data_IF_437469818378
#
_entry.id   IF_437469818378
#
_cell.length_a   1.000
_cell.length_b   1.000
_cell.length_c   1.000
_cell.angle_alpha   90.00
_cell.angle_beta   90.00
_cell.angle_gamma   90.00
#
_symmetry.space_group_name_H-M   'P 1'
#
loop_
_entity.id
_entity.type
_entity.pdbx_description
1 polymer ?
#
# COMPACT_ATOMS: atom_id res chain seq x y z
N UNK A 1 34.26 28.74 1.62
CA UNK A 1 33.56 27.80 0.88
C UNK A 1 34.54 26.76 1.06
N UNK A 2 34.96 27.21 -0.19
CA UNK A 2 36.27 25.92 -0.67
C UNK A 2 37.32 25.89 0.40
N UNK A 3 38.36 26.89 1.15
CA UNK A 3 38.94 26.93 2.46
C UNK A 3 38.20 26.11 3.34
N UNK A 4 37.05 26.00 3.62
CA UNK A 4 36.32 26.06 4.60
C UNK A 4 36.07 24.27 4.59
N UNK A 5 36.02 23.68 2.86
CA UNK A 5 36.39 22.21 2.85
C UNK A 5 37.76 21.25 3.13
N UNK A 6 38.75 22.50 2.59
CA UNK A 6 40.29 21.73 2.60
C UNK A 6 40.60 21.73 4.43
N UNK A 7 39.70 22.78 5.11
CA UNK A 7 40.09 22.30 6.58
C UNK A 7 39.43 21.06 7.42
N UNK A 8 38.46 20.61 6.62
CA UNK A 8 37.79 19.69 7.05
C UNK A 8 38.59 18.38 7.24
N UNK A 9 38.67 17.26 8.36
CA UNK A 9 39.80 16.49 8.41
C UNK A 9 39.75 15.06 6.98
N UNK A 10 39.65 14.33 6.21
CA UNK A 10 39.33 13.66 5.18
C UNK A 10 38.42 12.36 6.33
N UNK A 11 38.82 12.37 7.26
CA UNK A 11 38.67 11.21 8.18
C UNK A 11 37.18 11.63 8.38
N UNK A 12 36.44 12.20 8.88
CA UNK A 12 35.02 13.27 9.14
C UNK A 12 34.41 13.44 7.95
N UNK A 13 34.98 13.64 6.54
CA UNK A 13 33.80 13.34 5.51
C UNK A 13 33.41 11.82 5.03
N UNK A 14 34.65 11.04 5.39
CA UNK A 14 34.48 9.45 5.22
C UNK A 14 33.59 8.90 5.96
N UNK A 15 33.56 9.57 7.47
CA UNK A 15 32.58 9.22 8.35
C UNK A 15 30.59 9.70 7.93
N UNK A 16 31.13 10.44 7.89
CA UNK A 16 29.81 11.53 7.28
C UNK A 16 28.62 10.96 6.06
N UNK A 17 29.83 10.73 5.39
CA UNK A 17 29.59 9.91 3.97
C UNK A 17 28.79 8.73 3.94
N UNK A 18 29.45 7.55 5.17
CA UNK A 18 29.12 6.39 5.38
C UNK A 18 27.50 6.28 6.21
N UNK A 19 27.86 7.31 6.93
CA UNK A 19 26.04 7.57 7.70
C UNK A 19 24.77 7.60 6.42
N UNK A 20 25.07 8.11 6.01
CA UNK A 20 24.42 8.33 4.53
C UNK A 20 23.87 7.60 3.62
N UNK A 21 24.80 5.83 3.76
CA UNK A 21 24.45 4.80 3.16
C UNK A 21 22.95 4.12 3.92
N UNK A 22 23.00 4.36 5.31
CA UNK A 22 21.42 4.11 6.07
C UNK A 22 20.45 4.99 5.68
N UNK A 23 20.80 6.39 5.10
CA UNK A 23 19.58 6.68 4.36
C UNK A 23 19.39 6.64 2.77
N UNK A 24 20.31 5.92 2.06
CA UNK A 24 20.14 5.56 0.84
C UNK A 24 19.11 4.16 0.81
N UNK A 25 19.47 3.50 1.66
CA UNK A 25 18.75 2.42 2.30
C UNK A 25 17.35 2.30 2.71
N UNK A 26 17.39 3.85 3.22
CA UNK A 26 16.07 3.67 3.63
C UNK A 26 15.08 4.62 2.48
N UNK A 27 16.16 4.80 1.67
CA UNK A 27 14.92 4.98 -0.09
C UNK A 27 15.08 4.11 -0.79
N UNK A 28 15.82 3.20 -0.67
CA UNK A 28 15.66 1.97 -1.72
C UNK A 28 14.80 0.99 -0.81
N UNK A 29 14.57 1.20 1.11
CA UNK A 29 13.35 0.33 0.94
C UNK A 29 11.64 0.99 0.82
N UNK A 30 12.05 2.43 0.47
CA UNK A 30 10.85 3.04 0.25
C UNK A 30 10.09 2.43 -1.38
N UNK A 31 11.24 2.73 -2.58
CA UNK A 31 11.19 2.24 -3.57
C UNK A 31 10.90 0.73 -3.33
N UNK A 32 10.84 -0.04 -2.54
CA UNK A 32 10.17 -1.18 -2.30
C UNK A 32 9.11 -1.30 -2.46
N UNK A 33 8.45 -0.82 -1.37
CA UNK A 33 7.25 -0.86 -1.27
C UNK A 33 5.90 -0.05 -1.95
N UNK A 34 6.57 1.17 -2.83
CA UNK A 34 6.33 1.77 -3.75
C UNK A 34 6.05 1.21 -5.02
N UNK A 35 7.14 0.43 -5.25
CA UNK A 35 7.51 -0.13 -6.81
C UNK A 35 6.29 -0.94 -7.95
N UNK A 36 5.01 -0.95 -7.29
CA UNK A 36 3.94 -1.48 -8.11
C UNK A 36 2.82 -0.06 -8.18
N UNK A 37 3.21 1.11 -7.71
CA UNK A 37 2.50 1.95 -7.91
C UNK A 37 2.98 3.46 -8.66
N UNK A 38 4.27 2.70 -9.02
CA UNK A 38 4.87 3.98 -10.21
C UNK A 38 4.53 3.55 -11.39
N UNK A 39 4.42 5.18 -11.81
CA UNK A 39 4.13 5.00 -13.93
C UNK A 39 5.22 3.68 -14.28
N UNK A 40 6.22 4.51 -14.13
CA UNK A 40 7.57 3.98 -15.06
C UNK A 40 8.62 3.33 -13.93
N UNK A 41 7.99 2.41 -13.33
CA UNK A 41 9.22 2.02 -12.41
C UNK A 41 11.22 2.06 -12.31
N UNK A 42 11.14 1.21 -13.42
CA UNK A 42 12.92 1.27 -13.47
C UNK A 42 13.28 3.00 -14.02
N UNK A 43 12.74 3.61 -14.42
CA UNK A 43 13.04 5.21 -14.63
C UNK A 43 13.02 6.27 -13.85
N UNK A 44 12.05 5.92 -13.01
CA UNK A 44 11.13 6.87 -11.82
C UNK A 44 11.85 6.44 -10.56
N UNK A 45 12.31 5.06 -10.40
CA UNK A 45 13.22 4.22 -9.31
C UNK A 45 15.03 5.07 -9.61
N UNK A 46 14.90 4.92 -10.39
CA UNK A 46 16.67 5.29 -11.27
C UNK A 46 16.64 6.68 -10.20
N UNK A 47 16.15 7.71 -11.02
CA UNK A 47 15.99 8.89 -11.01
C UNK A 47 16.33 9.32 -9.46
N UNK A 48 14.67 8.43 -8.70
CA UNK A 48 14.97 8.49 -7.40
C UNK A 48 16.11 8.24 -6.46
N UNK A 49 16.98 7.43 -6.97
CA UNK A 49 17.92 6.68 -6.42
C UNK A 49 19.09 7.90 -6.78
N UNK A 50 19.32 8.32 -7.94
CA UNK A 50 20.40 9.04 -8.36
C UNK A 50 19.79 10.48 -7.65
N UNK A 51 18.84 11.09 -7.29
CA UNK A 51 18.64 12.28 -6.75
C UNK A 51 18.90 12.21 -5.07
N UNK A 52 18.26 11.26 -4.91
CA UNK A 52 18.49 10.32 -3.29
C UNK A 52 20.26 10.78 -2.74
N UNK A 53 20.75 9.92 -4.02
CA UNK A 53 22.25 9.72 -3.37
C UNK A 53 22.82 11.37 -3.30
N UNK A 54 22.67 12.61 -4.16
CA UNK A 54 23.19 13.74 -3.92
C UNK A 54 22.28 14.74 -3.44
N UNK A 55 20.91 14.75 -2.80
CA UNK A 55 20.64 15.10 -1.79
C UNK A 55 21.02 14.85 -0.04
N UNK A 56 21.36 13.50 -0.66
CA UNK A 56 22.09 12.81 1.24
C UNK A 56 23.20 13.37 1.36
N UNK A 57 24.31 13.25 0.13
CA UNK A 57 25.65 13.25 -0.23
C UNK A 57 25.76 15.25 0.06
N UNK A 58 24.85 15.84 0.02
CA UNK A 58 24.95 17.50 0.08
C UNK A 58 24.15 17.54 1.53
N UNK A 59 23.56 16.94 2.38
CA UNK A 59 23.23 17.16 3.36
C UNK A 59 24.30 16.71 4.60
N UNK A 60 24.63 15.54 3.80
CA UNK A 60 26.26 15.14 4.57
C UNK A 60 27.33 15.85 5.03
N UNK A 61 27.23 16.64 3.73
CA UNK A 61 28.60 17.52 3.98
C UNK A 61 27.78 18.85 4.58
N UNK A 62 26.74 19.46 4.68
CA UNK A 62 25.68 20.36 5.55
C UNK A 62 26.04 19.51 6.94
N UNK A 63 25.92 19.00 7.21
CA UNK A 63 26.04 18.17 8.89
C UNK A 63 27.42 18.43 9.34
N UNK A 64 28.28 17.97 7.76
CA UNK A 64 29.70 18.24 8.93
C UNK A 64 30.28 19.19 8.97
N UNK A 65 29.44 20.06 8.12
CA UNK A 65 29.90 22.08 8.37
C UNK A 65 29.59 22.14 9.83
N UNK A 66 28.05 21.91 9.25
CA UNK A 66 27.45 22.59 11.07
C UNK A 66 27.87 21.88 12.30
N UNK A 67 28.89 20.92 12.28
CA UNK A 67 29.23 20.26 13.09
C UNK A 67 28.11 19.54 14.36
N UNK A 68 26.92 19.29 13.76
CA UNK A 68 25.55 18.35 13.87
C UNK A 68 25.89 16.89 13.43
N UNK A 69 25.12 15.88 14.63
CA UNK A 69 24.86 14.89 13.47
C UNK A 69 24.48 14.24 12.35
N UNK A 70 24.61 13.56 11.98
CA UNK A 70 24.46 12.87 10.63
C UNK A 70 22.83 13.22 10.91
N UNK A 71 22.60 12.17 11.69
CA UNK A 71 21.20 11.60 12.20
C UNK A 71 19.99 13.00 12.02
N UNK A 72 20.24 13.72 12.07
CA UNK A 72 19.47 15.35 11.86
C UNK A 72 19.54 15.98 10.61
N UNK A 73 20.00 15.54 9.33
CA UNK A 73 20.18 15.29 8.19
C UNK A 73 18.43 14.51 7.67
N UNK A 74 18.06 14.00 8.38
CA UNK A 74 16.73 12.65 7.63
C UNK A 74 15.61 13.91 8.05
N UNK A 75 15.76 15.10 8.88
CA UNK A 75 14.56 16.06 8.94
C UNK A 75 14.43 16.62 7.61
N UNK A 76 15.45 17.35 7.57
CA UNK A 76 14.96 18.27 5.73
C UNK A 76 14.96 17.15 4.58
N UNK A 77 15.47 15.78 4.39
CA UNK A 77 15.05 15.19 3.79
C UNK A 77 14.29 14.41 3.51
N UNK A 78 13.67 14.26 4.95
CA UNK A 78 12.33 13.52 4.82
C UNK A 78 10.94 13.92 3.79
N UNK A 79 10.93 15.43 4.15
CA UNK A 79 10.35 16.00 3.28
C UNK A 79 10.21 16.05 1.40
N UNK A 80 11.20 16.00 1.39
CA UNK A 80 11.90 16.06 0.07
C UNK A 80 11.39 14.86 -0.92
N UNK A 81 11.76 13.90 -0.04
CA UNK A 81 11.69 12.19 -0.44
C UNK A 81 10.05 11.93 -0.52
N UNK A 82 9.25 12.73 0.51
CA UNK A 82 7.60 12.37 0.45
C UNK A 82 7.42 13.47 -0.86
N UNK A 83 7.80 14.66 -1.51
CA UNK A 83 7.45 15.28 -2.57
C UNK A 83 7.57 14.59 -3.55
N UNK A 84 9.00 13.64 -4.03
CA UNK A 84 9.51 12.84 -4.69
C UNK A 84 8.83 12.13 -5.15
N UNK A 85 8.01 10.70 -4.15
CA UNK A 85 7.41 10.06 -3.69
C UNK A 85 5.94 10.43 -4.80
N UNK A 86 5.75 11.68 -4.00
CA UNK A 86 4.10 11.40 -4.59
C UNK A 86 4.34 12.21 -5.69
N UNK A 87 5.29 12.69 -6.54
CA UNK A 87 5.24 13.20 -7.93
C UNK A 87 5.23 11.73 -8.68
N UNK A 88 6.46 11.24 -8.08
CA UNK A 88 6.47 9.38 -9.11
C UNK A 88 5.28 8.22 -8.66
N UNK A 89 4.32 8.08 -7.71
CA UNK A 89 3.78 7.80 -7.41
C UNK A 89 1.89 8.23 -7.42
N UNK A 90 0.65 7.35 -7.76
CA UNK A 90 -0.74 7.87 -7.44
C UNK A 90 -1.17 7.81 -6.03
N UNK A 91 -0.01 7.02 -5.19
CA UNK A 91 -0.25 6.42 -3.76
C UNK A 91 -0.91 8.27 -3.43
N UNK A 92 -2.36 7.70 -2.01
CA UNK A 92 -2.55 9.18 -1.40
C UNK A 92 -1.63 9.62 -0.63
N UNK A 93 -1.88 10.69 0.02
CA UNK A 93 -0.89 10.87 1.35
C UNK A 93 -0.42 10.49 2.32
N UNK A 94 -1.81 9.99 2.82
CA UNK A 94 -1.57 8.97 4.40
C UNK A 94 -0.62 7.35 3.81
N UNK A 95 -0.77 7.39 2.78
CA UNK A 95 -0.34 5.77 2.76
C UNK A 95 1.66 6.18 2.14
N UNK A 96 1.74 7.36 1.28
CA UNK A 96 3.20 8.00 1.20
C UNK A 96 3.79 8.14 2.89
N UNK A 97 2.88 9.02 3.89
CA UNK A 97 3.73 8.83 5.12
C UNK A 97 3.81 7.95 5.97
N UNK A 98 2.95 6.87 5.55
CA UNK A 98 2.96 5.92 6.36
C UNK A 98 4.25 5.18 5.66
N UNK A 99 4.50 4.77 4.63
CA UNK A 99 5.38 4.21 4.49
C UNK A 99 6.82 4.99 4.43
N UNK A 100 7.13 6.27 4.06
CA UNK A 100 8.17 7.13 4.80
C UNK A 100 8.35 7.07 6.46
N UNK A 101 7.36 6.99 6.87
CA UNK A 101 7.64 7.07 8.09
C UNK A 101 7.51 5.71 9.00
N UNK A 102 7.77 4.20 8.73
CA UNK A 102 7.73 3.30 8.66
C UNK A 102 9.49 2.74 8.65
N UNK A 103 9.49 3.57 6.86
CA UNK A 103 10.91 3.49 6.86
C UNK A 103 12.08 4.43 7.47
N UNK A 104 11.72 5.55 8.04
CA UNK A 104 12.66 6.40 8.99
C UNK A 104 12.46 5.93 10.22
N UNK A 105 11.76 4.87 10.38
CA UNK A 105 11.93 4.09 11.75
C UNK A 105 12.87 3.13 11.87
N UNK A 106 12.46 2.21 10.69
CA UNK A 106 13.71 1.24 10.50
C UNK A 106 15.29 1.58 10.19
N UNK A 107 15.27 2.62 9.72
CA UNK A 107 16.68 3.48 9.64
C UNK A 107 17.17 3.80 11.09
N UNK A 108 16.57 4.46 11.43
CA UNK A 108 16.48 5.00 12.56
C UNK A 108 17.08 4.01 14.05
N UNK A 109 16.38 2.81 13.90
CA UNK A 109 16.57 1.62 14.73
C UNK A 109 18.41 0.96 14.31
N UNK A 110 18.34 0.64 12.84
CA UNK A 110 19.60 0.69 12.55
C UNK A 110 21.04 1.22 13.17
N UNK A 111 20.44 2.38 12.84
CA UNK A 111 21.83 3.58 13.09
C UNK A 111 21.79 3.55 14.60
N UNK A 112 20.71 3.24 15.50
CA UNK A 112 21.11 3.45 17.15
C UNK A 112 21.41 1.60 17.38
N UNK A 113 21.48 0.75 16.80
CA UNK A 113 22.01 -0.43 17.15
C UNK A 113 23.50 -0.60 16.72
N UNK A 114 23.34 -0.11 15.44
CA UNK A 114 25.35 0.16 15.12
C UNK A 114 26.00 1.04 16.14
N UNK A 115 25.37 2.55 16.42
CA UNK A 115 25.94 2.87 17.39
C UNK A 115 25.96 2.08 18.86
N UNK A 116 25.23 1.11 19.28
CA UNK A 116 25.65 0.61 20.23
C UNK A 116 26.29 -0.31 19.88
N UNK A 117 26.78 -1.19 18.85
CA UNK A 117 28.15 -2.11 18.84
C UNK A 117 29.10 -1.31 18.65
N UNK A 118 29.26 0.00 18.14
CA UNK A 118 30.39 1.10 18.06
C UNK A 118 30.91 1.22 19.64
N UNK A 119 30.15 1.69 20.40
CA UNK A 119 30.23 1.44 21.87
C UNK A 119 30.70 0.59 22.73
N UNK A 120 30.21 -0.83 22.50
CA UNK A 120 30.03 -1.96 22.82
C UNK A 120 31.76 -2.50 22.53
N UNK A 121 32.59 -2.01 21.31
CA UNK A 121 33.44 -2.21 20.53
C UNK A 121 34.96 -1.50 20.84
N UNK A 122 34.88 0.10 20.99
CA UNK A 122 35.39 0.72 21.18
C UNK A 122 36.34 1.39 22.81
N UNK A 123 34.70 1.30 23.53
CA UNK A 123 34.82 1.49 24.99
C UNK A 123 35.73 3.03 25.51
N UNK A 124 35.79 3.53 24.13
CA UNK A 124 36.66 5.12 24.40
C UNK A 124 34.89 6.20 23.90
N UNK A 125 35.44 6.95 24.57
CA UNK A 125 34.98 8.55 24.49
C UNK A 125 35.26 9.12 23.52
N UNK A 126 34.47 8.28 21.77
CA UNK A 126 34.68 9.56 20.97
C UNK A 126 33.83 10.17 21.05
N UNK A 127 34.71 11.89 21.42
CA UNK A 127 34.32 13.00 21.65
C UNK A 127 32.66 13.73 20.96
N UNK A 128 33.13 12.58 19.94
CA UNK A 128 31.34 13.47 18.51
C UNK A 128 30.80 12.40 18.51
N UNK A 129 29.61 12.56 18.72
CA UNK A 129 28.15 11.86 18.34
C UNK A 129 27.90 10.91 17.21
N UNK A 130 29.38 10.51 16.65
CA UNK A 130 29.63 10.03 14.88
C UNK A 130 29.86 8.47 15.24
N UNK A 131 29.52 7.73 14.51
CA UNK A 131 29.76 6.21 14.31
C UNK A 131 31.32 6.19 13.92
N UNK A 132 31.73 5.78 14.91
CA UNK A 132 33.25 5.05 14.74
C UNK A 132 33.36 3.84 13.70
N UNK A 133 34.14 3.02 12.95
CA UNK A 133 34.61 2.33 12.39
C UNK A 133 34.13 1.04 13.18
N UNK A 134 33.60 0.47 14.16
CA UNK A 134 33.15 -0.65 14.18
C UNK A 134 31.83 -0.69 13.99
N UNK A 135 31.36 0.24 13.70
CA UNK A 135 29.71 0.83 14.16
C UNK A 135 29.15 1.02 12.44
N UNK A 136 30.84 1.94 11.65
CA UNK A 136 30.34 2.02 10.49
C UNK A 136 30.01 0.04 9.73
N UNK A 137 31.38 -0.47 10.16
CA UNK A 137 31.04 -1.87 9.45
C UNK A 137 29.07 -2.53 9.57
N UNK A 138 28.93 -2.05 11.29
CA UNK A 138 27.64 -2.86 11.72
C UNK A 138 27.25 -2.25 10.45
N UNK A 139 26.75 -0.63 11.04
CA UNK A 139 25.72 -0.19 10.08
C UNK A 139 25.27 -1.09 8.57
N UNK A 140 26.70 -1.18 7.71
CA UNK A 140 26.58 -1.41 6.56
C UNK A 140 25.90 -2.87 6.38
N UNK A 141 26.11 -3.65 7.44
CA UNK A 141 25.95 -4.95 7.75
C UNK A 141 24.55 -5.29 7.92
N UNK A 142 23.81 -4.32 9.12
CA UNK A 142 22.31 -4.25 9.69
C UNK A 142 21.37 -3.41 8.03
N UNK A 143 22.05 -2.66 7.21
CA UNK A 143 21.72 -2.32 6.13
C UNK A 143 21.60 -3.34 4.93
N UNK A 144 22.16 -4.24 4.76
CA UNK A 144 22.31 -4.86 4.30
C UNK A 144 21.14 -6.32 4.41
N UNK A 145 21.37 -6.79 5.44
CA UNK A 145 20.11 -7.61 6.05
C UNK A 145 19.33 -7.03 5.86
N UNK A 146 18.68 -6.05 6.25
CA UNK A 146 17.47 -4.97 6.66
C UNK A 146 17.27 -4.95 4.77
N UNK A 147 18.19 -4.62 3.99
CA UNK A 147 17.25 -4.42 2.49
C UNK A 147 17.11 -5.78 1.94
N UNK A 148 17.57 -7.01 2.56
CA UNK A 148 17.25 -8.54 1.55
C UNK A 148 16.39 -9.19 2.51
N UNK A 149 16.29 -8.92 3.76
CA UNK A 149 15.22 -9.54 4.29
C UNK A 149 13.82 -8.80 4.38
N UNK A 150 13.61 -7.91 3.96
CA UNK A 150 12.33 -6.66 3.69
C UNK A 150 12.35 -6.36 2.52
N UNK A 151 13.15 -6.69 1.62
CA UNK A 151 12.52 -6.58 0.24
C UNK A 151 11.09 -7.84 -0.09
N UNK A 152 11.28 -9.11 0.20
CA UNK A 152 9.94 -9.93 0.06
C UNK A 152 8.67 -9.59 0.30
N UNK A 153 8.58 -9.55 1.99
CA UNK A 153 7.45 -8.29 2.29
C UNK A 153 7.28 -7.34 2.28
N UNK A 154 8.09 -6.47 2.04
CA UNK A 154 7.87 -5.19 1.34
C UNK A 154 7.06 -4.78 -0.11
N UNK A 155 8.13 -5.74 -0.78
CA UNK A 155 7.72 -5.70 -2.50
C UNK A 155 6.27 -6.55 -2.66
N UNK A 156 5.84 -7.50 -2.03
CA UNK A 156 4.87 -8.35 -2.05
C UNK A 156 3.87 -8.12 -1.02
N UNK A 157 3.75 -8.40 -0.22
CA UNK A 157 2.75 -8.26 0.89
C UNK A 157 2.60 -6.62 1.18
N UNK A 158 3.53 -5.82 1.23
CA UNK A 158 2.97 -4.66 1.56
C UNK A 158 2.32 -3.74 0.44
N UNK A 159 3.17 -4.07 -0.76
CA UNK A 159 2.75 -3.47 -1.81
C UNK A 159 0.80 -3.67 -2.35
N UNK A 160 0.58 -4.70 -2.03
CA UNK A 160 -0.36 -5.68 -1.90
C UNK A 160 -1.93 -4.92 -1.30
N UNK A 161 -0.92 -4.76 0.03
CA UNK A 161 -2.16 -3.88 1.45
C UNK A 161 -2.40 -2.53 0.70
N UNK A 162 -1.80 -1.79 0.02
CA UNK A 162 -2.19 -0.58 -0.31
C UNK A 162 -3.38 -0.78 -1.87
N UNK A 163 -3.32 -1.56 -2.46
CA UNK A 163 -4.40 -2.05 -3.34
C UNK A 163 -5.86 -2.44 -2.27
N UNK A 164 -5.77 -2.96 -1.71
CA UNK A 164 -6.89 -3.35 -0.66
C UNK A 164 -8.13 -2.62 -0.98
N UNK A 165 -9.13 -3.52 -1.16
CA UNK A 165 -10.37 -2.35 -0.96
C UNK A 165 -11.22 -2.35 -0.29
N UNK A 166 -10.53 -3.13 0.92
CA UNK A 166 -11.39 -3.15 2.06
C UNK A 166 -10.97 -2.16 3.54
N UNK A 167 -9.84 -1.25 3.08
CA UNK A 167 -9.08 -0.54 3.84
C UNK A 167 -9.62 0.87 3.69
N UNK A 168 -10.22 1.64 4.27
CA UNK A 168 -10.93 3.14 4.15
C UNK A 168 -9.98 4.25 3.65
N UNK A 169 -10.27 5.31 3.43
CA UNK A 169 -9.12 6.50 2.94
C UNK A 169 -8.33 6.55 4.40
N UNK A 170 -9.86 6.46 5.51
CA UNK A 170 -9.36 7.17 6.88
C UNK A 170 -8.68 6.90 7.68
N UNK A 171 -8.48 5.25 7.48
CA UNK A 171 -7.42 4.45 8.19
C UNK A 171 -5.94 5.03 7.76
N UNK A 172 -5.99 5.17 6.56
CA UNK A 172 -4.76 5.65 6.30
C UNK A 172 -4.16 7.05 6.37
N UNK A 173 -5.07 7.81 6.88
CA UNK A 173 -4.91 9.33 7.32
C UNK A 173 -4.56 9.27 8.96
N UNK A 174 -4.57 8.05 9.46
CA UNK A 174 -4.23 8.28 11.17
C UNK A 174 -3.42 7.40 11.25
N UNK A 175 -3.37 5.96 10.35
CA UNK A 175 -2.10 5.36 10.79
C UNK A 175 -0.80 5.31 10.51
N UNK A 176 -0.39 6.38 9.85
CA UNK A 176 0.95 6.84 9.73
C UNK A 176 1.43 7.82 10.84
N UNK A 177 0.43 7.97 11.78
CA UNK A 177 0.56 8.68 12.90
C UNK A 177 1.62 7.66 13.97
N UNK A 178 1.29 6.62 13.74
CA UNK A 178 1.63 5.19 14.37
C UNK A 178 3.65 4.93 14.47
N UNK A 179 4.14 4.79 13.14
CA UNK A 179 5.27 5.18 12.98
C UNK A 179 5.90 6.34 13.29
N UNK A 180 5.39 7.40 12.68
CA UNK A 180 6.06 8.69 12.76
C UNK A 180 6.24 8.88 14.43
N UNK A 181 5.25 8.68 15.39
CA UNK A 181 5.16 8.67 16.60
C UNK A 181 6.51 7.60 17.37
N UNK A 182 6.57 6.60 16.93
CA UNK A 182 7.47 5.63 17.16
C UNK A 182 8.99 6.31 16.74
N UNK A 183 9.31 6.49 15.73
CA UNK A 183 10.43 7.08 14.89
C UNK A 183 10.79 8.59 15.86
N UNK A 184 10.10 8.90 16.78
CA UNK A 184 10.19 10.58 17.13
C UNK A 184 10.59 10.33 18.45
N UNK A 185 10.22 9.01 19.43
CA UNK A 185 10.25 8.62 20.96
C UNK A 185 11.52 7.44 20.83
N UNK A 186 12.15 6.90 19.31
CA UNK A 186 13.47 6.67 19.20
C UNK A 186 14.42 7.24 19.30
N UNK A 187 14.06 8.52 18.53
CA UNK A 187 15.28 9.83 18.33
C UNK A 187 15.13 10.29 19.59
N UNK A 188 13.86 10.33 20.03
CA UNK A 188 14.14 10.91 21.61
C UNK A 188 15.45 9.92 22.94
N UNK A 189 14.90 9.18 22.61
CA UNK A 189 15.43 8.50 23.56
C UNK A 189 17.22 8.24 23.26
N UNK A 190 17.35 8.66 21.97
CA UNK A 190 18.77 9.09 21.96
C UNK A 190 19.51 9.93 22.64
N UNK A 191 20.55 9.66 23.20
CA UNK A 191 21.25 10.40 24.25
C UNK A 191 21.71 11.58 23.16
N UNK A 192 21.83 13.32 23.97
CA UNK A 192 22.22 14.13 23.04
C UNK A 192 23.79 14.32 23.19
N UNK A 193 24.38 13.94 24.44
CA UNK A 193 25.68 13.76 24.96
C UNK A 193 26.49 12.81 25.13
N UNK A 194 27.81 12.88 24.60
CA UNK A 194 28.71 11.64 24.44
C UNK A 194 28.41 11.43 26.26
N UNK A 195 28.70 12.20 27.08
CA UNK A 195 28.75 12.33 28.56
C UNK A 195 27.53 11.10 28.88
N UNK A 196 26.53 11.18 28.23
CA UNK A 196 25.35 10.14 29.14
C UNK A 196 25.39 9.12 28.31
N UNK A 197 25.99 8.86 27.13
CA UNK A 197 26.51 7.35 26.52
C UNK A 197 27.58 6.16 27.30
N UNK A 198 28.41 7.26 27.65
CA UNK A 198 29.21 6.55 29.02
C UNK A 198 28.59 6.16 30.15
N UNK A 199 27.21 6.22 30.57
CA UNK A 199 27.05 5.66 32.05
C UNK A 199 26.42 4.80 31.20
N UNK A 200 26.84 3.34 31.56
CA UNK A 200 26.40 1.59 31.20
C UNK A 200 25.02 1.62 31.60
N UNK A 201 24.40 2.53 32.69
CA UNK A 201 22.95 2.21 32.86
C UNK A 201 21.78 3.01 32.18
N UNK A 202 22.39 4.00 31.63
CA UNK A 202 21.18 4.92 30.41
C UNK A 202 21.91 4.20 29.55
N UNK A 203 22.51 4.00 28.50
CA UNK A 203 22.76 3.08 27.77
C UNK A 203 22.56 1.51 27.61
N UNK A 204 22.10 0.70 28.76
CA UNK A 204 21.30 -0.27 28.81
C UNK A 204 19.66 -0.35 28.67
N UNK A 205 19.25 0.84 29.77
CA UNK A 205 17.92 1.36 29.63
C UNK A 205 17.53 1.36 28.32
N UNK A 206 18.43 2.84 27.16
CA UNK A 206 17.79 3.44 26.10
C UNK A 206 17.82 2.07 25.03
N UNK A 207 18.63 1.04 25.37
CA UNK A 207 18.60 -0.49 24.43
C UNK A 207 17.76 -1.13 24.85
N UNK A 208 17.53 -1.52 26.27
CA UNK A 208 16.36 -2.56 26.53
C UNK A 208 15.00 -1.62 25.62
N UNK A 209 14.62 -0.60 26.29
CA UNK A 209 13.47 0.15 25.87
C UNK A 209 13.54 0.05 23.66
N UNK A 210 14.05 0.06 23.15
CA UNK A 210 14.47 0.44 21.90
C UNK A 210 14.00 -1.02 21.35
N UNK A 211 15.10 -2.04 22.11
CA UNK A 211 14.38 -3.49 21.22
C UNK A 211 12.95 -3.65 21.89
N UNK A 212 12.69 -3.45 23.47
CA UNK A 212 11.09 -3.57 23.43
C UNK A 212 10.02 -3.03 22.46
N UNK A 213 10.21 -1.86 22.47
CA UNK A 213 9.73 -0.74 21.84
C UNK A 213 9.43 -1.57 19.87
N UNK A 214 11.12 -1.71 19.57
CA UNK A 214 10.83 -2.30 18.29
C UNK A 214 10.19 -4.06 17.89
N UNK A 215 10.16 -4.82 19.34
CA UNK A 215 9.29 -5.89 19.22
C UNK A 215 7.59 -5.58 19.04
N UNK A 216 7.55 -4.70 20.21
CA UNK A 216 5.88 -4.12 20.07
C UNK A 216 5.54 -3.50 18.81
N UNK A 217 6.60 -2.91 18.16
CA UNK A 217 6.51 -2.75 16.77
C UNK A 217 5.99 -3.61 15.53
N UNK A 218 6.70 -4.33 15.86
CA UNK A 218 6.82 -5.78 14.74
C UNK A 218 5.44 -6.34 15.59
N UNK A 219 5.03 -6.48 16.23
CA UNK A 219 3.67 -7.49 16.65
C UNK A 219 2.84 -6.31 16.16
N UNK A 220 2.79 -5.28 16.28
CA UNK A 220 1.65 -4.62 16.05
C UNK A 220 1.63 -4.11 14.20
N UNK A 221 2.64 -4.26 13.74
CA UNK A 221 2.59 -4.61 12.19
C UNK A 221 2.02 -6.03 11.76
N UNK A 222 2.55 -6.86 12.52
CA UNK A 222 1.79 -8.21 12.01
C UNK A 222 0.29 -7.99 12.67
N UNK A 223 -0.31 -7.41 13.74
CA UNK A 223 -1.79 -7.70 13.64
C UNK A 223 -2.27 -6.79 12.73
N UNK A 224 -1.65 -5.63 12.31
CA UNK A 224 -2.68 -4.78 11.32
C UNK A 224 -2.48 -6.07 10.20
N UNK A 225 -1.51 -6.18 9.61
CA UNK A 225 -1.66 -7.16 8.37
C UNK A 225 -2.72 -8.52 8.33
N UNK A 226 -2.03 -8.75 9.76
CA UNK A 226 -3.22 -9.70 9.81
C UNK A 226 -4.91 -9.44 9.68
N UNK A 227 -5.13 -8.68 10.36
CA UNK A 227 -6.56 -7.84 10.22
C UNK A 227 -7.02 -7.56 9.05
N UNK A 228 -6.14 -7.23 8.20
CA UNK A 228 -6.44 -6.87 6.53
C UNK A 228 -6.63 -8.04 5.99
N UNK A 229 -5.85 -9.18 5.97
CA UNK A 229 -6.03 -10.07 5.25
C UNK A 229 -7.28 -11.16 5.83
N UNK A 230 -7.81 -10.98 7.52
CA UNK A 230 -9.28 -10.82 7.70
C UNK A 230 -10.81 -10.42 7.01
N UNK A 231 -10.14 -9.06 7.31
CA UNK A 231 -10.69 -8.04 6.40
C UNK A 231 -11.72 -8.75 4.68
N UNK A 232 -10.37 -9.15 4.21
CA UNK A 232 -10.37 -9.46 2.58
C UNK A 232 -11.15 -10.80 2.75
N UNK A 233 -10.65 -12.01 3.12
CA UNK A 233 -11.15 -13.10 3.75
C UNK A 233 -12.86 -12.45 4.05
N UNK A 234 -13.19 -12.04 5.03
CA UNK A 234 -14.94 -12.06 4.99
C UNK A 234 -15.66 -11.08 3.39
N UNK A 235 -14.82 -10.22 3.13
CA UNK A 235 -15.36 -9.67 2.12
C UNK A 235 -15.34 -10.75 0.79
N UNK A 236 -14.48 -11.36 0.66
CA UNK A 236 -14.41 -12.69 -0.15
C UNK A 236 -15.77 -13.60 -0.18
N UNK A 237 -15.90 -13.85 1.27
CA UNK A 237 -17.17 -14.58 2.05
C UNK A 237 -18.31 -14.11 1.30
N UNK A 238 -18.60 -12.87 1.45
CA UNK A 238 -19.77 -12.40 1.61
C UNK A 238 -20.09 -12.06 0.04
N UNK A 239 -18.87 -11.80 -0.89
CA UNK A 239 -19.15 -11.56 -2.42
C UNK A 239 -19.74 -13.22 -2.80
N UNK A 240 -19.23 -14.46 -2.46
CA UNK A 240 -19.52 -15.83 -2.53
C UNK A 240 -21.02 -15.92 -2.37
N UNK A 241 -21.55 -15.67 -0.92
CA UNK A 241 -22.78 -15.54 -0.41
C UNK A 241 -24.02 -14.97 -1.43
N UNK A 242 -23.64 -13.70 -1.98
CA UNK A 242 -24.54 -12.42 -3.22
C UNK A 242 -24.19 -13.42 -4.34
N UNK A 243 -23.36 -14.01 -4.75
CA UNK A 243 -23.94 -14.63 -5.80
C UNK A 243 -24.69 -15.81 -5.97
N UNK A 244 -24.34 -16.91 -4.40
CA UNK A 244 -25.21 -17.82 -4.81
C UNK A 244 -26.82 -17.44 -4.19
N UNK A 245 -26.82 -16.21 -3.43
CA UNK A 245 -27.78 -15.86 -3.37
C UNK A 245 -29.37 -15.51 -4.89
N UNK A 246 -28.10 -14.52 -5.52
CA UNK A 246 -28.71 -14.50 -6.88
C UNK A 246 -28.64 -15.77 -7.68
N UNK A 247 -27.74 -16.69 -8.14
CA UNK A 247 -28.08 -17.61 -8.89
C UNK A 247 -29.48 -18.72 -8.23
N UNK A 248 -29.58 -18.07 -6.92
CA UNK A 248 -30.63 -18.82 -6.72
C UNK A 248 -32.29 -18.00 -7.00
N UNK A 249 -31.89 -17.05 -7.01
CA UNK A 249 -33.13 -16.05 -7.39
C UNK A 249 -33.36 -15.99 -8.80
N UNK A 250 -32.07 -16.24 -9.36
CA UNK A 250 -32.55 -16.54 -11.11
C UNK A 250 -33.00 -17.82 -11.21
N UNK A 251 -32.76 -18.95 -10.54
CA UNK A 251 -33.54 -20.32 -10.93
C UNK A 251 -34.35 -19.99 -10.43
N UNK A 252 -35.18 -19.60 -9.27
CA UNK A 252 -36.18 -19.30 -9.26
C UNK A 252 -36.94 -18.64 -9.93
N UNK A 253 -37.22 -17.40 -10.63
CA UNK A 253 -37.39 -16.75 -11.93
C UNK A 253 -37.46 -17.97 -13.05
N UNK A 254 -36.57 -18.46 -13.47
CA UNK A 254 -36.81 -19.12 -14.63
C UNK A 254 -37.38 -20.79 -14.35
N UNK A 255 -38.22 -20.91 -12.94
CA UNK A 255 -38.96 -22.17 -12.93
C UNK A 255 -40.00 -21.81 -12.77
N UNK A 256 -40.41 -20.16 -12.59
CA UNK A 256 -41.65 -19.49 -12.40
C UNK A 256 -42.39 -19.39 -14.19
N UNK A 257 -41.08 -18.89 -15.10
CA UNK A 257 -41.62 -18.61 -16.31
C UNK A 257 -41.72 -20.29 -16.96
N UNK A 258 -40.86 -21.64 -16.38
CA UNK A 258 -41.25 -22.50 -16.79
C UNK A 258 -42.88 -23.05 -16.11
N UNK A 259 -42.93 -22.83 -15.38
CA UNK A 259 -44.74 -22.89 -14.93
C UNK A 259 -45.80 -22.52 -15.42
N UNK A 260 -45.49 -20.96 -15.85
CA UNK A 260 -46.35 -20.31 -16.54
C UNK A 260 -46.58 -20.49 -17.78
N UNK A 261 -45.38 -21.13 -18.53
CA UNK A 261 -45.34 -21.92 -19.58
C UNK A 261 -46.38 -23.07 -20.07
N UNK A 262 -45.86 -23.93 -18.89
CA UNK A 262 -46.81 -24.96 -18.98
C UNK A 262 -48.16 -24.57 -18.62
N UNK A 263 -48.68 -23.57 -17.77
CA UNK A 263 -50.24 -23.37 -17.75
C UNK A 263 -50.55 -22.82 -19.03
N UNK A 264 -49.79 -21.85 -19.67
CA UNK A 264 -50.33 -21.55 -21.05
C UNK A 264 -50.48 -22.69 -21.96
N UNK A 265 -49.77 -23.65 -22.02
CA UNK A 265 -49.38 -24.71 -22.92
C UNK A 265 -50.96 -25.76 -22.94
N UNK A 266 -51.15 -25.74 -21.31
CA UNK A 266 -52.10 -26.78 -20.68
C UNK A 266 -53.80 -26.00 -20.90
N UNK A 267 -53.88 -24.38 -20.82
CA UNK A 267 -54.99 -23.68 -21.28
C UNK A 267 -54.86 -23.65 -22.83
N UNK A 268 -54.20 -23.18 -23.58
CA UNK A 268 -54.26 -23.78 -25.20
C UNK A 268 -54.86 -24.86 -25.26
N UNK A 269 -54.74 -26.28 -25.07
CA UNK A 269 -54.94 -27.43 -25.18
C UNK A 269 -56.53 -27.50 -24.32
N UNK A 270 -56.92 -27.00 -23.85
CA UNK A 270 -57.93 -26.90 -23.05
C UNK A 270 -58.93 -26.32 -24.11
N UNK A 271 -58.72 -24.84 -24.24
CA UNK A 271 -59.61 -23.98 -25.58
C UNK A 271 -59.39 -24.72 -27.33
N UNK A 272 -58.33 -25.29 -27.13
CA UNK A 272 -58.50 -26.30 -28.86
C UNK A 272 -59.69 -27.48 -28.18
N UNK A 273 -59.59 -28.27 -27.17
CA UNK A 273 -60.54 -29.47 -27.12
C UNK A 273 -61.80 -28.98 -27.11
N UNK A 274 -62.43 -27.47 -26.17
CA UNK A 274 -63.55 -27.00 -26.57
C UNK A 274 -63.97 -26.35 -27.72
N UNK A 275 -63.15 -26.09 -28.93
CA UNK A 275 -63.27 -25.73 -29.93
C UNK A 275 -63.84 -26.95 -30.63
N UNK A 276 -62.91 -28.18 -30.44
CA UNK A 276 -63.21 -29.37 -31.50
C UNK A 276 -64.58 -30.07 -30.54
N UNK A 277 -65.38 -29.72 -29.99
CA UNK A 277 -66.03 -30.07 -29.12
C UNK A 277 -67.58 -28.94 -29.64
N UNK A 278 -67.69 -28.33 -29.83
CA UNK A 278 -68.36 -27.12 -30.32
C UNK A 278 -69.07 -27.85 -31.37
N UNK A 279 -70.31 -28.37 -31.65
CA UNK A 279 -71.10 -28.60 -32.76
C UNK A 279 -70.79 -27.67 -33.63
N UNK A 280 -70.55 -28.63 -35.06
CA UNK A 280 -70.29 -27.51 -36.66
C UNK A 280 -71.58 -26.58 -36.49
N UNK A 281 -71.29 -25.51 -36.30
CA UNK A 281 -72.66 -24.92 -36.73
C UNK A 281 -72.82 -24.69 -38.17
N UNK A 282 -73.93 -25.24 -38.50
CA UNK A 282 -74.54 -25.43 -39.79
C UNK A 282 -74.57 -24.97 -40.58
N UNK A 283 -73.33 -24.56 -41.86
CA UNK A 283 -72.80 -23.54 -42.70
C UNK A 283 -74.40 -22.72 -43.24
N UNK A 284 -75.00 -21.84 -43.11
CA UNK A 284 -76.09 -21.26 -43.65
C UNK A 284 -75.08 -20.89 -44.92
N UNK A 285 -75.96 -20.78 -46.15
CA UNK A 285 -75.17 -20.23 -46.86
C UNK A 285 -75.70 -18.72 -47.13
N UNK A 286 -74.99 -17.82 -46.41
CA UNK A 286 -75.02 -16.35 -46.02
C UNK A 286 -74.38 -16.03 -47.34
N UNK A 287 -74.92 -14.95 -48.65
CA UNK A 287 -74.71 -13.97 -49.07
C UNK A 287 -73.06 -13.25 -49.15
N UNK A 288 -72.28 -13.58 -50.40
CA UNK A 288 -71.01 -12.64 -50.67
C UNK A 288 -71.13 -11.48 -50.29
N UNK A 289 -71.79 -10.87 -49.33
CA UNK A 289 -71.14 -8.94 -49.13
C UNK A 289 -71.01 -8.71 -48.07
N UNK A 290 -69.70 -8.72 -47.55
CA UNK A 290 -69.18 -8.02 -46.47
C UNK A 290 -67.75 -8.60 -45.94
N UNK A 291 -66.92 -8.09 -47.33
CA UNK A 291 -65.21 -8.00 -46.87
C UNK A 291 -65.35 -6.20 -47.57
N UNK A 292 -65.32 -5.62 -46.77
CA UNK A 292 -64.76 -4.20 -47.01
C UNK A 292 -64.53 -3.78 -45.51
N UNK A 293 -63.50 -3.91 -45.12
CA UNK A 293 -63.15 -2.64 -43.72
C UNK A 293 -62.36 -3.38 -42.87
N UNK A 294 -61.03 -4.19 -42.84
CA UNK A 294 -60.24 -3.90 -41.88
C UNK A 294 -59.02 -3.36 -42.23
N UNK A 295 -59.18 -2.27 -41.28
CA UNK A 295 -57.22 -1.17 -41.37
C UNK A 295 -56.79 -2.76 -41.24
N UNK A 296 -54.99 -2.44 -42.52
CA UNK A 296 -53.67 -3.64 -42.18
C UNK A 296 -53.45 -2.75 -41.19
N UNK A 297 -53.20 -3.04 -40.00
CA UNK A 297 -52.51 -2.74 -38.46
C UNK A 297 -50.83 -3.08 -39.29
N UNK A 298 -50.11 -2.00 -39.88
CA UNK A 298 -48.83 -2.31 -40.44
C UNK A 298 -47.80 -3.14 -39.25
N UNK A 299 -47.28 -4.24 -39.88
CA UNK A 299 -46.32 -5.02 -39.43
C UNK A 299 -45.04 -3.78 -38.76
N UNK A 300 -44.95 -3.35 -37.83
CA UNK A 300 -43.94 -2.84 -36.86
C UNK A 300 -42.60 -4.20 -37.30
N UNK A 301 -41.74 -3.80 -37.76
CA UNK A 301 -40.23 -4.51 -37.53
C UNK A 301 -39.71 -4.33 -36.27
N UNK A 302 -39.19 -5.03 -35.68
CA UNK A 302 -38.16 -4.88 -34.62
C UNK A 302 -36.90 -4.43 -34.83
N UNK A 303 -36.83 -3.13 -34.87
CA UNK A 303 -35.48 -2.98 -35.32
C UNK A 303 -34.31 -3.24 -33.83
N UNK A 304 -33.11 -3.43 -34.65
CA UNK A 304 -31.88 -4.00 -33.45
C UNK A 304 -31.62 -2.78 -32.42
N UNK A 305 -32.03 -3.13 -31.31
CA UNK A 305 -32.00 -2.02 -30.60
C UNK A 305 -29.91 -2.43 -29.42
N UNK A 306 -29.47 -1.45 -29.80
CA UNK A 306 -28.01 -1.80 -30.17
C UNK A 306 -27.56 -2.06 -28.26
N UNK A 307 -26.81 -3.18 -28.12
CA UNK A 307 -26.76 -3.04 -26.57
C UNK A 307 -24.94 -2.36 -26.86
N UNK A 308 -25.11 -1.48 -26.66
CA UNK A 308 -23.36 -1.31 -26.72
C UNK A 308 -23.52 0.55 -25.84
N UNK A 309 -24.14 0.19 -24.60
CA UNK A 309 -23.52 1.15 -23.58
C UNK A 309 -24.01 1.07 -21.82
N UNK A 310 -23.06 -0.48 -21.75
CA UNK A 310 -23.06 -0.41 -20.17
C UNK A 310 -22.05 -1.38 -19.41
N UNK A 311 -20.95 -0.57 -20.15
CA UNK A 311 -19.53 -0.95 -20.00
C UNK A 311 -18.64 0.20 -19.33
N UNK A 312 -19.22 1.01 -18.94
CA UNK A 312 -17.63 1.89 -18.06
C UNK A 312 -18.74 2.25 -16.37
#
# INVERSE_FOLDING_TARGET
>A
MLDALASIAPSCMLFAIGEQLNALTGLLLCLYMTWHHMENPKRDGLILMISGVIVFFLCGIACCLAHVPSLWSVIPSAPVVVLALRKMTNLPWGQLLFVVSTVAYIVAIIYYLSLAVDLAVLNEQSMNLRVGWPGMISLLIFDLIAATTLFHPFHHSFSATFDSPSISRNFWRVIWLFPFISTAIVVWCMPADNASLLDTRVLSIAFTVSIAYSGFMTMAYFLIWYMIQQADRLREASKREHYEAMQTLQLQHMNERINEARQIKHNIRHHIQTLQLSPQPTICPASPRIWRRWPIIGCCSPSPCSIANMLR
#
